data_IF_140324580922
#
_entry.id   IF_140324580922
#
_cell.length_a   1.000
_cell.length_b   1.000
_cell.length_c   1.000
_cell.angle_alpha   90.00
_cell.angle_beta   90.00
_cell.angle_gamma   90.00
#
_symmetry.space_group_name_H-M   'P 1'
#
loop_
_entity.id
_entity.type
_entity.pdbx_description
1 polymer ?
#
# COMPACT_ATOMS: atom_id res chain seq x y z
N UNK A 1 11.96 33.21 -10.73
CA UNK A 1 12.81 33.67 -9.60
C UNK A 1 12.26 33.84 -8.60
N UNK A 2 13.54 33.12 -7.12
CA UNK A 2 12.74 33.58 -5.96
C UNK A 2 13.46 34.09 -5.11
N UNK A 3 13.17 35.09 -4.39
CA UNK A 3 13.68 35.87 -3.69
C UNK A 3 13.59 35.68 -1.93
N UNK A 4 14.07 35.70 -1.30
CA UNK A 4 14.20 36.02 0.50
C UNK A 4 14.65 37.45 0.66
N UNK A 5 13.40 37.68 0.81
CA UNK A 5 13.25 39.23 1.40
C UNK A 5 13.14 39.17 2.97
N UNK A 6 14.04 39.23 3.72
CA UNK A 6 14.36 39.20 5.28
C UNK A 6 14.38 40.82 5.77
N UNK A 7 13.11 40.32 6.18
CA UNK A 7 12.48 41.85 7.29
C UNK A 7 13.08 42.03 8.84
N UNK A 8 13.49 42.97 9.06
CA UNK A 8 13.60 43.70 10.15
C UNK A 8 15.24 42.89 10.50
N UNK A 9 15.88 42.87 9.48
CA UNK A 9 17.52 42.11 9.70
C UNK A 9 18.17 42.63 10.95
N UNK A 10 18.23 42.27 11.42
CA UNK A 10 19.25 43.08 13.10
C UNK A 10 20.62 42.86 12.97
N UNK A 11 21.50 42.59 11.89
CA UNK A 11 23.11 42.09 12.17
C UNK A 11 23.44 42.54 11.37
N UNK A 12 23.43 43.67 10.51
CA UNK A 12 24.30 44.03 9.45
C UNK A 12 25.57 44.55 9.54
N UNK A 13 26.40 44.37 10.82
CA UNK A 13 27.77 43.79 10.66
C UNK A 13 28.33 42.54 10.44
N UNK A 14 27.66 41.73 10.68
CA UNK A 14 27.69 40.19 9.98
C UNK A 14 27.84 40.17 8.60
N UNK A 15 26.18 40.46 8.13
CA UNK A 15 25.70 40.89 6.92
C UNK A 15 25.10 42.03 6.41
N UNK A 16 26.16 43.10 5.62
CA UNK A 16 25.02 44.26 5.07
C UNK A 16 23.65 43.90 5.02
N UNK A 17 23.29 45.27 4.82
CA UNK A 17 21.79 45.18 4.43
C UNK A 17 21.88 45.63 2.76
N UNK A 18 20.48 45.14 1.95
CA UNK A 18 21.01 45.08 0.29
C UNK A 18 20.93 43.19 -0.20
N UNK A 19 21.39 43.62 -1.67
CA UNK A 19 21.85 42.20 -1.98
C UNK A 19 22.81 41.80 -2.05
N UNK A 20 24.13 42.30 -1.67
CA UNK A 20 24.93 41.84 -1.69
C UNK A 20 25.59 41.04 -0.34
N UNK A 21 25.04 41.47 0.75
CA UNK A 21 24.73 41.05 2.06
C UNK A 21 24.07 39.86 1.89
N UNK A 22 22.70 40.09 1.55
CA UNK A 22 21.63 38.88 1.12
C UNK A 22 22.53 37.94 0.44
N UNK A 23 23.17 38.04 -0.79
CA UNK A 23 23.75 37.18 -1.29
C UNK A 23 24.42 35.76 -0.65
N UNK A 24 25.70 36.73 0.02
CA UNK A 24 26.26 35.76 1.05
C UNK A 24 25.93 35.10 2.35
N UNK A 25 24.48 36.04 2.91
CA UNK A 25 24.07 35.20 3.97
C UNK A 25 22.97 34.14 3.37
N UNK A 26 22.72 33.48 1.85
CA UNK A 26 21.96 32.48 1.68
C UNK A 26 22.90 31.77 1.28
N UNK A 27 23.99 32.14 0.20
CA UNK A 27 24.87 31.20 -0.24
C UNK A 27 25.38 30.06 1.07
N UNK A 28 25.85 30.69 2.18
CA UNK A 28 25.96 30.16 3.40
C UNK A 28 24.98 29.28 3.84
N UNK A 29 23.68 29.67 4.50
CA UNK A 29 22.30 28.94 4.40
C UNK A 29 22.20 27.81 3.25
N UNK A 30 22.05 27.96 2.27
CA UNK A 30 21.36 27.42 1.39
C UNK A 30 22.83 26.23 0.70
N UNK A 31 23.98 26.27 1.26
CA UNK A 31 25.15 25.48 0.91
C UNK A 31 24.63 24.18 1.21
N UNK A 32 24.83 23.70 0.09
CA UNK A 32 24.45 21.95 0.44
C UNK A 32 26.09 21.09 0.79
N UNK A 33 26.51 20.62 1.77
CA UNK A 33 28.01 19.91 1.48
C UNK A 33 27.50 18.32 2.43
N UNK A 34 28.51 17.76 1.79
CA UNK A 34 28.80 16.42 2.43
C UNK A 34 28.23 15.39 3.43
N UNK A 35 28.74 16.39 4.39
CA UNK A 35 29.11 16.58 6.23
C UNK A 35 27.70 16.61 6.83
N UNK A 36 26.61 16.96 6.04
CA UNK A 36 25.13 17.80 6.11
C UNK A 36 24.53 16.70 6.91
N UNK A 37 23.64 16.48 7.80
CA UNK A 37 22.79 15.30 7.85
C UNK A 37 21.44 15.67 6.44
N UNK A 38 21.21 14.41 6.28
CA UNK A 38 20.61 13.73 4.13
C UNK A 38 19.27 15.34 4.42
N UNK A 39 18.67 14.78 5.72
CA UNK A 39 17.18 15.94 5.05
C UNK A 39 17.27 17.18 4.99
N UNK A 40 18.81 17.71 6.17
CA UNK A 40 19.24 19.02 5.09
C UNK A 40 19.87 19.51 4.15
N UNK A 41 20.36 17.68 3.23
CA UNK A 41 20.98 18.06 2.29
C UNK A 41 19.69 18.46 1.09
N UNK A 42 18.28 17.12 1.47
CA UNK A 42 17.59 17.79 0.52
C UNK A 42 16.27 18.48 0.42
N UNK A 43 15.90 18.81 1.80
CA UNK A 43 15.01 20.57 1.66
C UNK A 43 16.28 21.60 0.50
N UNK A 44 17.52 21.79 0.59
CA UNK A 44 18.10 22.76 0.09
C UNK A 44 18.00 22.49 -1.41
N UNK A 45 18.62 21.07 -1.72
CA UNK A 45 18.43 20.36 -3.09
C UNK A 45 17.27 20.74 -3.79
N UNK A 46 16.39 20.90 -3.16
CA UNK A 46 14.81 20.86 -3.67
C UNK A 46 14.70 22.14 -3.63
N UNK A 47 14.99 22.90 -3.20
CA UNK A 47 14.69 24.19 -3.54
C UNK A 47 15.75 24.74 -4.52
N UNK A 48 17.16 24.79 -4.69
CA UNK A 48 17.91 24.78 -6.31
C UNK A 48 17.48 23.83 -7.45
N UNK A 49 16.63 23.35 -7.54
CA UNK A 49 15.97 22.52 -8.03
C UNK A 49 14.76 23.05 -8.95
N UNK A 50 13.86 23.89 -8.05
CA UNK A 50 12.82 24.66 -8.34
C UNK A 50 12.52 25.90 -8.96
N UNK A 51 13.53 26.57 -8.84
CA UNK A 51 14.04 27.53 -9.06
C UNK A 51 15.10 28.43 -9.93
N UNK A 52 15.01 28.54 -11.25
CA UNK A 52 16.47 29.22 -12.09
C UNK A 52 17.22 29.84 -11.14
N UNK A 53 16.51 31.42 -10.80
CA UNK A 53 17.28 32.41 -9.61
C UNK A 53 16.15 32.18 -8.70
N UNK A 54 17.82 32.21 -7.53
CA UNK A 54 17.16 32.43 -6.22
C UNK A 54 18.46 33.48 -5.65
N UNK A 55 18.01 34.34 -5.14
CA UNK A 55 18.38 35.71 -4.38
C UNK A 55 18.22 36.01 -3.22
N UNK A 56 18.61 36.83 -2.09
CA UNK A 56 17.88 37.51 -1.27
C UNK A 56 18.55 39.06 -1.20
N UNK A 57 17.61 39.82 -0.28
CA UNK A 57 17.79 40.99 0.12
C UNK A 57 17.04 41.39 1.77
N UNK A 58 18.52 41.68 2.30
CA UNK A 58 18.21 41.83 3.57
C UNK A 58 18.11 43.64 4.24
N UNK A 59 16.67 43.46 4.53
CA UNK A 59 15.95 44.95 4.63
C UNK A 59 16.06 45.34 6.45
N UNK A 60 16.45 46.26 6.91
CA UNK A 60 16.43 47.55 8.13
C UNK A 60 14.90 46.58 8.38
N UNK A 61 15.15 47.03 9.74
CA UNK A 61 13.85 47.16 10.62
C UNK A 61 13.23 48.48 10.30
N UNK A 62 12.00 49.05 10.19
CA UNK A 62 11.02 50.25 9.63
C UNK A 62 10.99 51.19 10.51
N UNK A 63 11.17 51.20 11.82
CA UNK A 63 11.09 52.12 13.12
C UNK A 63 10.11 51.51 14.12
N UNK A 64 10.31 51.51 15.28
CA UNK A 64 9.09 50.70 16.39
C UNK A 64 7.65 51.75 16.11
N UNK A 65 7.74 53.67 15.48
CA UNK A 65 6.80 53.90 15.20
C UNK A 65 5.68 52.94 14.01
N UNK A 66 6.51 52.75 13.02
CA UNK A 66 5.67 51.91 12.03
C UNK A 66 5.29 50.15 12.71
N UNK A 67 5.65 49.57 13.39
CA UNK A 67 5.61 48.25 13.83
C UNK A 67 4.60 48.67 15.01
N UNK A 68 4.49 49.55 15.69
CA UNK A 68 3.96 49.56 16.92
C UNK A 68 2.22 50.48 16.96
N UNK A 69 2.72 51.62 16.23
CA UNK A 69 1.54 52.98 15.73
C UNK A 69 0.30 51.89 15.36
N UNK A 70 -1.04 51.74 15.94
CA UNK A 70 -2.12 52.12 15.27
C UNK A 70 -2.58 52.94 14.38
N UNK A 71 -2.34 54.19 14.48
CA UNK A 71 -2.25 55.49 13.69
C UNK A 71 -1.50 55.56 12.49
N UNK A 72 -0.36 54.85 12.25
CA UNK A 72 0.60 54.70 11.12
C UNK A 72 -0.10 54.54 9.76
N UNK A 73 0.04 55.82 8.84
CA UNK A 73 -0.45 55.71 7.48
C UNK A 73 0.14 56.04 6.06
N UNK A 74 1.45 55.05 6.55
CA UNK A 74 2.70 55.00 5.46
C UNK A 74 3.17 56.53 5.24
N UNK A 75 3.38 57.28 5.51
CA UNK A 75 3.41 58.54 5.46
C UNK A 75 5.21 57.99 5.51
N UNK A 76 6.42 58.36 4.78
CA UNK A 76 7.86 58.27 4.51
C UNK A 76 8.45 58.81 5.87
N UNK A 77 7.90 60.09 6.53
CA UNK A 77 8.44 61.19 7.59
C UNK A 77 8.32 60.18 8.83
N UNK A 78 7.82 59.05 8.92
CA UNK A 78 7.81 58.35 10.13
C UNK A 78 8.46 57.02 10.15
N UNK A 79 9.08 57.25 9.07
CA UNK A 79 9.56 55.30 8.79
C UNK A 79 11.14 56.07 8.80
N UNK A 80 12.03 54.50 9.77
CA UNK A 80 13.27 55.15 9.37
C UNK A 80 14.03 54.72 8.12
N UNK A 81 15.26 56.49 8.39
CA UNK A 81 15.75 56.41 6.83
C UNK A 81 16.35 55.57 6.34
N UNK A 82 17.54 54.41 7.34
CA UNK A 82 17.99 53.64 6.86
C UNK A 82 17.03 52.14 5.91
N UNK A 83 15.82 52.32 6.44
CA UNK A 83 15.29 51.55 5.98
C UNK A 83 14.63 52.07 4.59
N UNK A 84 14.14 53.41 4.51
CA UNK A 84 13.58 54.05 2.88
C UNK A 84 15.02 54.07 2.12
N UNK A 85 16.33 54.10 2.55
CA UNK A 85 17.69 54.26 1.89
C UNK A 85 17.52 52.77 1.16
N UNK A 86 17.82 51.74 1.46
CA UNK A 86 16.99 50.09 1.33
C UNK A 86 16.12 49.99 0.25
N UNK A 87 14.91 50.49 0.71
CA UNK A 87 13.73 49.86 -0.08
C UNK A 87 13.82 50.76 -1.46
N UNK A 88 14.55 52.11 -1.55
CA UNK A 88 14.89 52.60 -2.81
C UNK A 88 16.13 51.92 -3.59
N UNK A 89 16.44 50.66 -3.06
CA UNK A 89 17.43 49.97 -3.82
C UNK A 89 16.88 48.92 -4.31
N UNK A 90 16.06 48.59 -2.87
CA UNK A 90 15.08 46.68 -3.29
C UNK A 90 14.21 47.44 -4.47
N UNK A 91 13.55 48.22 -4.67
CA UNK A 91 12.28 48.55 -5.78
C UNK A 91 13.10 48.08 -7.15
N UNK A 92 13.70 49.30 -7.42
CA UNK A 92 14.56 48.74 -8.49
C UNK A 92 15.14 47.82 -8.84
N UNK A 93 15.40 47.32 -8.20
CA UNK A 93 16.33 45.47 -8.34
C UNK A 93 15.66 44.67 -8.56
N UNK A 94 14.19 44.73 -7.86
CA UNK A 94 13.23 43.90 -8.48
C UNK A 94 12.44 43.99 -9.94
N UNK A 95 11.83 45.46 -9.92
CA UNK A 95 11.01 45.81 -10.94
C UNK A 95 11.30 47.08 -12.22
N UNK A 96 12.69 47.49 -12.20
CA UNK A 96 13.55 48.00 -13.49
C UNK A 96 13.23 47.19 -14.60
N UNK A 97 13.01 47.53 -15.74
CA UNK A 97 12.87 46.92 -17.41
C UNK A 97 13.97 45.44 -16.94
N UNK A 98 15.14 45.89 -16.46
CA UNK A 98 16.37 44.71 -16.88
C UNK A 98 16.01 43.41 -16.11
N UNK A 99 15.16 43.91 -15.16
CA UNK A 99 15.13 42.72 -14.37
C UNK A 99 13.38 42.05 -14.30
N UNK A 100 13.04 42.53 -15.51
CA UNK A 100 11.23 42.29 -15.96
C UNK A 100 11.58 40.64 -16.48
N UNK A 101 11.34 39.73 -15.84
CA UNK A 101 11.43 38.09 -16.00
C UNK A 101 10.02 37.69 -17.15
N UNK A 102 9.92 38.03 -17.85
CA UNK A 102 8.54 36.96 -18.68
C UNK A 102 8.12 35.76 -18.20
N UNK A 103 6.50 35.38 -17.65
CA UNK A 103 6.81 34.53 -17.04
C UNK A 103 6.59 33.58 -18.30
N UNK A 104 7.42 32.23 -17.97
CA UNK A 104 7.59 30.79 -18.43
C UNK A 104 7.01 29.47 -18.03
N UNK A 105 6.12 29.08 -18.69
CA UNK A 105 5.75 27.81 -18.20
C UNK A 105 6.02 26.50 -19.38
N UNK A 106 6.77 25.59 -19.54
CA UNK A 106 7.15 24.75 -19.78
C UNK A 106 8.06 24.91 -21.16
N UNK A 107 8.49 26.13 -21.00
CA UNK A 107 9.51 26.83 -21.98
C UNK A 107 9.33 27.55 -22.38
N UNK A 108 7.71 27.80 -22.36
CA UNK A 108 7.33 29.13 -23.24
C UNK A 108 6.86 30.26 -22.64
N UNK A 109 6.89 31.66 -23.00
CA UNK A 109 6.46 32.21 -23.33
C UNK A 109 5.15 32.87 -22.86
N UNK A 110 4.65 33.46 -21.39
CA UNK A 110 3.20 33.38 -21.73
C UNK A 110 2.76 34.81 -21.59
N UNK A 111 1.68 35.30 -22.17
CA UNK A 111 0.81 36.25 -22.84
C UNK A 111 -0.33 36.42 -21.39
N UNK A 112 -0.90 37.38 -21.45
CA UNK A 112 -1.86 38.33 -20.25
C UNK A 112 -2.98 37.16 -20.83
N UNK A 113 -3.21 37.02 -21.52
CA UNK A 113 -4.77 35.87 -22.40
C UNK A 113 -4.08 34.82 -21.50
N UNK A 114 -3.17 34.07 -22.13
CA UNK A 114 -2.31 32.84 -21.51
C UNK A 114 -2.50 32.53 -20.15
N UNK A 115 -1.96 33.37 -19.25
CA UNK A 115 -1.88 33.48 -17.81
C UNK A 115 -3.15 32.97 -17.31
N UNK A 116 -4.62 33.59 -17.72
CA UNK A 116 -5.59 33.32 -17.06
C UNK A 116 -5.84 31.99 -17.50
N UNK A 117 -5.88 31.62 -18.39
CA UNK A 117 -6.41 30.63 -18.62
C UNK A 117 -5.37 29.11 -17.77
N UNK A 118 -4.07 29.71 -17.81
CA UNK A 118 -3.53 28.99 -16.66
C UNK A 118 -3.92 28.89 -15.26
N UNK A 119 -4.52 29.59 -14.83
CA UNK A 119 -5.22 30.18 -13.55
C UNK A 119 -5.76 29.25 -13.29
N UNK A 120 -7.50 29.26 -14.59
CA UNK A 120 -8.58 28.53 -14.77
C UNK A 120 -8.28 26.95 -14.35
N UNK A 121 -7.30 26.39 -14.69
CA UNK A 121 -6.75 25.33 -14.78
C UNK A 121 -6.35 24.57 -13.80
N UNK A 122 -5.17 25.44 -13.04
CA UNK A 122 -4.78 24.85 -11.62
C UNK A 122 -5.87 25.27 -10.79
N UNK A 123 -6.60 26.21 -10.95
CA UNK A 123 -7.25 26.25 -9.57
C UNK A 123 -8.74 25.47 -9.40
N UNK A 124 -8.43 24.61 -10.62
CA UNK A 124 -9.79 23.37 -11.18
C UNK A 124 -9.27 22.02 -10.05
N UNK A 125 -7.80 22.00 -10.46
CA UNK A 125 -6.73 20.84 -9.94
C UNK A 125 -6.96 20.93 -8.42
N UNK A 126 -6.64 22.50 -8.08
CA UNK A 126 -6.84 22.75 -6.33
C UNK A 126 -8.01 22.57 -5.89
N UNK A 127 -9.27 22.50 -7.07
CA UNK A 127 -10.78 22.36 -6.10
C UNK A 127 -10.91 21.02 -5.99
N UNK A 128 -10.02 20.17 -6.79
CA UNK A 128 -10.46 18.48 -6.71
C UNK A 128 -9.80 17.77 -5.70
N UNK A 129 -9.95 16.47 -5.48
CA UNK A 129 -9.75 15.71 -4.79
C UNK A 129 -7.91 15.02 -5.11
N UNK A 130 -7.85 15.57 -6.64
CA UNK A 130 -6.38 14.39 -6.86
C UNK A 130 -5.47 14.74 -6.53
N UNK A 131 -4.72 16.02 -5.45
CA UNK A 131 -3.79 16.21 -4.94
C UNK A 131 -3.77 15.81 -3.72
N UNK A 132 -2.66 15.17 -3.33
CA UNK A 132 -2.62 15.00 -1.61
C UNK A 132 -2.51 16.53 -0.86
N UNK A 133 -3.59 16.32 0.10
CA UNK A 133 -3.81 17.21 1.19
C UNK A 133 -2.65 17.54 2.07
N UNK A 134 -1.57 19.03 2.32
CA UNK A 134 -1.05 19.57 2.97
C UNK A 134 -1.13 19.08 4.03
N UNK A 135 -0.49 18.25 5.14
CA UNK A 135 -0.65 17.92 6.67
C UNK A 135 0.58 18.36 7.42
N UNK A 136 -0.07 18.85 8.59
CA UNK A 136 1.17 18.88 9.47
C UNK A 136 2.02 17.76 9.54
N UNK A 137 3.39 18.02 10.18
CA UNK A 137 4.10 17.31 10.11
C UNK A 137 4.09 16.22 11.50
N UNK A 138 3.21 16.71 12.34
CA UNK A 138 2.21 15.23 13.19
C UNK A 138 1.86 14.39 12.84
N UNK A 139 1.08 15.47 11.73
CA UNK A 139 -0.53 14.06 11.11
C UNK A 139 0.29 13.39 10.30
N UNK A 140 1.01 13.88 9.28
CA UNK A 140 1.71 12.97 8.03
C UNK A 140 2.66 12.27 8.97
N UNK A 141 3.16 12.29 10.23
CA UNK A 141 4.05 11.14 10.68
C UNK A 141 3.48 10.33 11.30
N UNK A 142 2.41 10.60 12.00
CA UNK A 142 1.18 9.65 12.65
C UNK A 142 0.76 8.76 11.66
N UNK A 143 -0.09 9.02 10.55
CA UNK A 143 -0.30 8.61 9.58
C UNK A 143 0.61 7.49 8.80
N UNK A 144 2.06 8.01 8.74
CA UNK A 144 2.89 6.69 8.53
C UNK A 144 3.11 5.84 9.13
N UNK A 145 3.41 6.34 10.64
CA UNK A 145 3.41 5.00 11.39
C UNK A 145 2.15 4.43 11.61
N UNK A 146 0.94 4.66 11.47
CA UNK A 146 0.13 4.01 11.35
C UNK A 146 -0.20 3.09 10.41
N UNK A 147 -0.13 3.43 8.93
CA UNK A 147 -0.52 2.94 8.06
C UNK A 147 1.42 1.65 7.83
N UNK A 148 2.25 2.07 8.25
CA UNK A 148 3.61 1.00 8.68
C UNK A 148 2.75 -0.17 9.07
N UNK A 149 2.79 0.38 10.51
CA UNK A 149 1.76 -0.78 11.47
C UNK A 149 0.94 -1.56 10.96
N UNK A 150 -0.21 -1.05 10.34
CA UNK A 150 -1.35 -2.05 9.58
C UNK A 150 -0.22 -2.86 8.59
N UNK A 151 0.44 -2.28 7.78
CA UNK A 151 0.92 -3.44 7.31
C UNK A 151 1.63 -4.49 7.57
N UNK A 152 2.75 -4.02 8.54
CA UNK A 152 3.46 -5.39 9.35
C UNK A 152 2.56 -6.31 9.96
N UNK A 153 1.36 -5.35 10.84
CA UNK A 153 0.21 -6.56 11.66
C UNK A 153 -0.40 -7.48 10.49
N UNK A 154 -0.71 -6.90 9.31
CA UNK A 154 -1.48 -7.67 8.50
C UNK A 154 -0.70 -8.55 7.48
N UNK A 155 0.73 -8.42 7.19
CA UNK A 155 1.47 -9.22 6.76
C UNK A 155 2.04 -10.41 7.55
N UNK A 156 2.09 -9.94 9.19
CA UNK A 156 2.06 -11.09 10.13
C UNK A 156 1.16 -12.26 10.01
N UNK A 157 -0.23 -11.29 10.04
CA UNK A 157 -1.31 -12.76 9.88
C UNK A 157 -1.30 -13.03 8.88
N UNK A 158 -1.10 -12.75 7.57
CA UNK A 158 -0.91 -13.48 6.33
C UNK A 158 -0.18 -14.54 6.53
N UNK A 159 1.49 -14.57 6.93
CA UNK A 159 2.44 -15.63 7.02
C UNK A 159 2.04 -16.45 8.26
N UNK A 160 1.06 -16.28 8.56
CA UNK A 160 1.02 -17.23 10.17
C UNK A 160 -0.52 -18.36 9.09
N UNK A 161 -1.32 -17.26 8.85
CA UNK A 161 -1.68 -18.34 8.15
C UNK A 161 -1.57 -19.44 6.70
N UNK A 162 -0.88 -18.54 6.19
CA UNK A 162 -0.01 -19.45 5.33
C UNK A 162 0.76 -20.61 5.80
N UNK A 163 1.25 -20.98 7.06
CA UNK A 163 1.56 -21.82 7.39
C UNK A 163 0.93 -22.85 7.99
N UNK A 164 -0.45 -22.53 8.28
CA UNK A 164 -1.61 -23.19 8.75
C UNK A 164 -2.47 -23.94 7.04
N UNK A 165 -2.72 -23.15 6.80
CA UNK A 165 -3.96 -23.70 5.60
C UNK A 165 -3.38 -23.00 4.13
N UNK A 166 -2.06 -22.75 4.17
CA UNK A 166 -1.59 -22.33 2.89
C UNK A 166 -1.11 -23.77 1.64
N UNK A 167 -1.14 -23.54 0.48
CA UNK A 167 -1.72 -24.18 -0.91
C UNK A 167 -0.63 -25.87 -0.32
N UNK A 168 0.34 -25.79 0.26
CA UNK A 168 1.28 -26.80 0.38
C UNK A 168 0.84 -28.00 2.19
N UNK A 169 -0.46 -27.18 2.80
CA UNK A 169 -0.88 -27.61 4.22
C UNK A 169 -1.86 -28.37 3.81
N UNK A 170 -2.50 -29.28 4.54
CA UNK A 170 -3.79 -29.88 4.53
C UNK A 170 -4.50 -29.11 4.94
N UNK A 171 -6.15 -29.90 4.37
CA UNK A 171 -7.46 -29.25 5.00
C UNK A 171 -7.48 -29.40 6.81
N UNK A 172 -7.98 -28.33 6.73
CA UNK A 172 -8.33 -27.93 8.31
C UNK A 172 -9.85 -27.72 8.75
N UNK A 173 -10.50 -28.17 9.79
CA UNK A 173 -11.66 -28.32 10.20
C UNK A 173 -12.07 -26.94 9.64
N UNK A 174 -13.39 -26.25 9.82
CA UNK A 174 -13.93 -25.39 9.78
C UNK A 174 -14.28 -24.28 10.97
N UNK A 175 -14.21 -25.06 11.82
CA UNK A 175 -13.93 -24.42 13.86
C UNK A 175 -13.09 -24.68 13.75
N UNK A 176 -11.96 -25.57 13.55
CA UNK A 176 -10.39 -25.14 13.54
C UNK A 176 -9.40 -23.90 13.64
N UNK A 177 -10.00 -24.00 12.40
CA UNK A 177 -9.51 -22.85 11.05
C UNK A 177 -9.95 -21.39 11.88
N UNK A 178 -11.49 -21.31 12.17
CA UNK A 178 -11.84 -20.13 12.82
C UNK A 178 -10.84 -20.01 14.27
N UNK A 179 -10.94 -21.03 14.91
CA UNK A 179 -9.95 -20.68 16.34
C UNK A 179 -8.96 -20.18 16.25
N UNK A 180 -8.01 -20.41 14.84
CA UNK A 180 -6.87 -20.79 14.67
C UNK A 180 -6.92 -18.78 13.73
N UNK A 181 -7.95 -18.70 13.17
CA UNK A 181 -7.94 -17.00 13.12
C UNK A 181 -8.15 -16.08 14.13
N UNK A 182 -9.07 -16.42 14.85
CA UNK A 182 -9.45 -15.35 15.91
C UNK A 182 -8.08 -15.24 16.64
N UNK A 183 -7.19 -16.47 16.65
CA UNK A 183 -5.90 -16.65 17.76
C UNK A 183 -5.04 -15.41 16.74
N UNK A 184 -4.86 -15.73 15.46
CA UNK A 184 -3.96 -15.01 14.54
C UNK A 184 -4.51 -13.42 14.88
N UNK A 185 -5.62 -13.06 14.31
CA UNK A 185 -5.93 -11.77 14.48
C UNK A 185 -5.93 -11.22 15.84
N UNK A 186 -6.16 -11.73 17.27
CA UNK A 186 -5.76 -10.67 18.47
C UNK A 186 -4.34 -10.96 18.12
N UNK A 187 -3.39 -11.55 17.96
CA UNK A 187 -2.22 -11.59 17.63
C UNK A 187 -1.69 -10.38 16.79
N UNK A 188 -2.00 -9.90 15.54
CA UNK A 188 -2.50 -9.13 15.07
C UNK A 188 -2.73 -8.05 15.48
N UNK A 189 -3.69 -7.96 15.89
CA UNK A 189 -4.09 -6.74 16.93
C UNK A 189 -3.16 -6.58 17.93
N UNK A 190 -2.82 -7.16 18.37
CA UNK A 190 -1.79 -6.53 19.96
C UNK A 190 -0.59 -6.33 19.85
N UNK A 191 0.05 -7.20 18.04
CA UNK A 191 1.32 -6.12 17.88
C UNK A 191 0.76 -5.05 17.07
N UNK A 192 -0.02 -4.70 16.66
CA UNK A 192 -0.63 -3.00 15.93
C UNK A 192 -0.70 -2.49 17.34
N UNK A 193 -1.29 -2.77 18.30
CA UNK A 193 -1.12 -1.43 19.60
C UNK A 193 0.06 -1.35 20.48
N UNK A 194 0.56 -2.98 20.20
CA UNK A 194 2.31 -2.37 20.68
C UNK A 194 3.34 -1.51 19.91
N UNK A 195 2.98 -1.25 18.87
CA UNK A 195 3.85 -0.55 18.49
C UNK A 195 3.55 0.95 19.06
N UNK A 196 4.86 1.66 19.35
CA UNK A 196 5.12 3.13 19.50
C UNK A 196 4.58 4.35 18.30
N UNK A 197 3.22 4.75 18.38
CA UNK A 197 2.80 5.50 16.98
C UNK A 197 2.54 6.90 17.86
N UNK A 198 2.72 8.17 16.90
CA UNK A 198 2.50 9.42 16.93
C UNK A 198 0.70 9.79 17.23
N UNK A 199 0.12 10.63 17.72
CA UNK A 199 -1.47 10.92 17.33
C UNK A 199 -2.08 10.18 18.33
N UNK A 200 -1.80 9.54 19.15
CA UNK A 200 -2.75 9.09 20.25
C UNK A 200 -3.38 7.80 19.83
N UNK A 201 -4.03 7.21 20.69
CA UNK A 201 -5.36 6.03 20.26
C UNK A 201 -6.55 6.27 19.54
N UNK A 202 -6.70 7.58 19.79
CA UNK A 202 -7.81 7.92 19.08
C UNK A 202 -8.04 8.13 17.53
N UNK A 203 -6.38 8.30 17.29
CA UNK A 203 -6.24 8.80 15.50
C UNK A 203 -6.08 7.22 15.22
N UNK A 204 -5.11 6.36 15.97
CA UNK A 204 -5.08 5.08 15.70
C UNK A 204 -6.24 4.18 15.59
N UNK A 205 -7.45 4.70 16.05
CA UNK A 205 -8.38 3.61 16.06
C UNK A 205 -8.72 3.46 14.95
N UNK A 206 -8.96 4.49 13.21
CA UNK A 206 -9.70 4.00 12.36
C UNK A 206 -8.69 2.93 11.80
N UNK A 207 -7.48 3.03 11.98
CA UNK A 207 -6.44 2.26 11.38
C UNK A 207 -6.54 0.56 11.54
N UNK A 208 -7.12 0.57 13.39
CA UNK A 208 -7.06 -0.36 13.92
C UNK A 208 -8.32 -1.14 13.21
N UNK A 209 -9.37 -0.11 13.24
CA UNK A 209 -10.67 -0.82 12.52
C UNK A 209 -10.50 -1.36 10.90
N UNK A 210 -9.55 -0.56 10.26
CA UNK A 210 -9.11 -0.42 8.79
C UNK A 210 -8.12 -2.60 9.11
N UNK A 211 -7.53 -2.25 9.73
CA UNK A 211 -6.54 -3.88 9.92
C UNK A 211 -7.75 -4.90 10.37
N UNK A 212 -8.74 -4.55 11.25
CA UNK A 212 -9.45 -5.66 11.52
C UNK A 212 -10.14 -5.99 10.37
N UNK A 213 -10.83 -5.29 9.40
CA UNK A 213 -12.30 -5.52 8.43
C UNK A 213 -10.74 -5.97 7.15
N UNK A 214 -9.71 -5.60 6.96
CA UNK A 214 -8.89 -5.89 6.07
C UNK A 214 -8.44 -8.11 6.63
N UNK A 215 -7.80 -8.09 7.72
CA UNK A 215 -8.13 -9.25 8.05
C UNK A 215 -9.25 -10.28 7.90
N UNK A 216 -10.61 -9.41 8.31
CA UNK A 216 -11.53 -10.60 7.96
C UNK A 216 -12.04 -10.88 6.52
N UNK A 217 -11.47 -9.58 5.75
CA UNK A 217 -11.45 -9.80 4.17
C UNK A 217 -10.44 -11.41 3.85
N UNK A 218 -9.17 -11.14 3.99
CA UNK A 218 -8.38 -12.06 4.31
C UNK A 218 -8.88 -13.45 4.31
N UNK A 219 -9.37 -13.66 5.49
CA UNK A 219 -9.96 -14.97 5.99
C UNK A 219 -11.21 -15.33 5.51
N UNK A 220 -11.92 -14.57 4.99
CA UNK A 220 -12.92 -15.10 3.98
C UNK A 220 -12.42 -15.87 2.76
N UNK A 221 -10.61 -15.29 2.14
CA UNK A 221 -9.82 -15.96 0.85
C UNK A 221 -9.83 -17.18 1.54
N UNK A 222 -8.95 -17.34 2.10
CA UNK A 222 -8.21 -18.69 3.36
C UNK A 222 -9.63 -19.75 3.39
N UNK A 223 -10.45 -19.60 4.14
CA UNK A 223 -11.93 -20.29 4.04
C UNK A 223 -12.33 -20.90 2.72
N UNK A 224 -12.43 -19.85 1.56
CA UNK A 224 -12.53 -20.96 -0.06
C UNK A 224 -11.22 -21.55 -0.45
N UNK A 225 -10.32 -20.65 0.02
CA UNK A 225 -9.53 -21.83 0.26
C UNK A 225 -8.76 -23.80 -0.02
N UNK A 226 -8.69 -22.80 1.69
CA UNK A 226 -9.57 -24.61 2.81
C UNK A 226 -9.95 -25.72 2.00
N UNK A 227 -11.75 -24.69 1.38
CA UNK A 227 -12.60 -25.62 1.22
C UNK A 227 -12.41 -26.45 -0.36
N UNK A 228 -11.69 -25.53 -0.98
CA UNK A 228 -11.44 -26.35 -2.16
C UNK A 228 -10.31 -27.49 -2.27
N UNK A 229 -9.44 -27.60 -0.76
CA UNK A 229 -8.54 -29.00 -1.00
C UNK A 229 -9.31 -29.82 -0.46
N UNK A 230 -10.65 -29.69 0.01
CA UNK A 230 -11.66 -31.16 0.88
C UNK A 230 -12.41 -31.54 -0.64
N UNK A 231 -13.05 -30.62 -1.90
CA UNK A 231 -13.54 -30.76 -2.80
C UNK A 231 -12.62 -32.03 -3.85
N UNK A 232 -11.23 -31.15 -3.94
CA UNK A 232 -10.47 -32.27 -4.85
C UNK A 232 -10.31 -33.50 -3.91
N UNK A 233 -9.99 -33.94 -2.50
CA UNK A 233 -10.08 -35.14 -1.93
C UNK A 233 -11.22 -36.33 -2.26
N UNK A 234 -12.27 -35.29 -2.52
CA UNK A 234 -14.05 -35.51 -2.66
C UNK A 234 -13.97 -35.82 -3.40
N UNK A 235 -13.02 -35.76 -4.62
CA UNK A 235 -13.34 -35.79 -6.36
C UNK A 235 -13.05 -37.17 -6.89
N UNK A 236 -11.96 -37.73 -5.95
CA UNK A 236 -10.62 -38.77 -6.07
C UNK A 236 -11.39 -39.98 -5.95
N UNK A 237 -11.81 -40.41 -5.48
CA UNK A 237 -12.57 -41.47 -5.11
C UNK A 237 -13.87 -42.11 -5.87
N UNK A 238 -14.74 -41.13 -6.34
CA UNK A 238 -15.90 -41.29 -7.45
C UNK A 238 -14.58 -41.72 -9.08
N UNK A 239 -13.83 -41.13 -9.29
CA UNK A 239 -12.57 -40.62 -10.38
C UNK A 239 -11.93 -42.56 -10.38
N UNK A 240 -11.47 -42.74 -9.41
CA UNK A 240 -10.87 -44.47 -9.09
C UNK A 240 -11.64 -45.43 -9.62
N UNK A 241 -12.86 -45.13 -9.37
CA UNK A 241 -13.82 -46.27 -8.93
C UNK A 241 -14.11 -46.22 -10.49
N UNK A 242 -14.97 -44.97 -10.87
CA UNK A 242 -15.01 -44.84 -12.26
C UNK A 242 -13.24 -45.41 -13.25
N UNK A 243 -12.51 -45.18 -13.34
CA UNK A 243 -11.40 -45.99 -14.34
C UNK A 243 -11.46 -47.45 -13.79
N UNK A 244 -12.05 -48.21 -12.91
CA UNK A 244 -11.95 -49.25 -12.47
C UNK A 244 -12.71 -50.04 -13.18
N UNK A 245 -13.88 -49.76 -13.10
CA UNK A 245 -14.97 -49.83 -14.03
C UNK A 245 -14.90 -49.59 -15.49
N UNK A 246 -14.47 -48.79 -16.11
CA UNK A 246 -13.93 -48.96 -18.05
C UNK A 246 -13.22 -49.68 -17.96
N UNK A 247 -12.19 -49.96 -17.35
CA UNK A 247 -10.94 -51.03 -16.92
C UNK A 247 -11.04 -52.49 -17.41
N UNK A 248 -11.93 -52.83 -16.12
CA UNK A 248 -12.92 -54.02 -15.67
C UNK A 248 -13.94 -54.33 -17.05
N UNK A 249 -14.10 -53.51 -17.51
CA UNK A 249 -15.49 -53.16 -18.57
C UNK A 249 -14.63 -53.70 -19.99
N UNK A 250 -13.71 -53.23 -20.78
CA UNK A 250 -13.14 -53.24 -21.70
C UNK A 250 -12.58 -54.51 -21.72
N UNK A 251 -12.06 -54.81 -20.63
CA UNK A 251 -11.74 -56.50 -20.38
C UNK A 251 -12.30 -57.59 -20.42
N UNK A 252 -13.67 -57.50 -19.85
CA UNK A 252 -14.83 -58.19 -20.15
C UNK A 252 -15.27 -58.52 -21.51
N UNK A 253 -15.01 -57.68 -22.25
CA UNK A 253 -15.52 -57.18 -23.50
C UNK A 253 -14.30 -58.05 -24.54
N UNK A 254 -13.14 -57.72 -24.19
CA UNK A 254 -12.30 -58.66 -25.19
C UNK A 254 -12.12 -60.11 -24.68
N UNK A 255 -12.06 -60.47 -23.45
CA UNK A 255 -12.29 -61.88 -22.95
C UNK A 255 -13.34 -62.72 -23.44
N UNK A 256 -14.57 -61.86 -23.35
CA UNK A 256 -15.95 -62.66 -24.16
C UNK A 256 -15.37 -62.50 -25.36
N UNK A 257 -15.46 -61.72 -26.27
CA UNK A 257 -14.95 -61.81 -27.88
C UNK A 257 -13.55 -63.28 -28.16
N UNK A 258 -13.05 -63.81 -27.06
CA UNK A 258 -12.04 -64.46 -27.65
C UNK A 258 -12.82 -65.92 -27.10
N UNK A 259 -14.00 -65.90 -26.05
CA UNK A 259 -14.58 -66.63 -25.73
C UNK A 259 -14.01 -67.58 -24.35
N UNK A 260 -13.16 -66.89 -23.49
CA UNK A 260 -13.02 -66.81 -22.32
C UNK A 260 -13.78 -66.84 -21.13
N UNK A 261 -15.02 -67.49 -20.98
CA UNK A 261 -15.97 -67.09 -20.41
C UNK A 261 -15.97 -66.98 -18.77
N UNK A 262 -15.21 -67.72 -18.06
CA UNK A 262 -15.02 -67.48 -16.83
C UNK A 262 -14.25 -66.12 -17.09
N UNK A 263 -13.54 -65.70 -17.53
CA UNK A 263 -12.56 -64.67 -16.92
C UNK A 263 -13.16 -63.27 -16.92
N UNK A 264 -13.93 -63.18 -18.17
CA UNK A 264 -15.36 -62.32 -18.59
C UNK A 264 -16.33 -62.41 -17.23
N UNK A 265 -16.43 -63.29 -16.92
CA UNK A 265 -17.66 -63.48 -16.02
C UNK A 265 -17.40 -62.90 -14.32
N UNK A 266 -15.90 -63.18 -14.23
CA UNK A 266 -15.47 -62.70 -13.10
C UNK A 266 -15.01 -61.59 -12.67
N UNK A 267 -14.87 -60.67 -14.64
CA UNK A 267 -14.46 -59.32 -14.50
C UNK A 267 -16.07 -58.53 -14.31
N UNK A 268 -16.92 -58.99 -14.72
CA UNK A 268 -18.09 -58.56 -14.97
C UNK A 268 -18.94 -58.75 -13.25
N UNK A 269 -18.31 -59.41 -12.64
CA UNK A 269 -18.78 -59.68 -10.97
C UNK A 269 -17.94 -58.67 -10.04
N UNK A 270 -16.27 -58.24 -10.71
CA UNK A 270 -15.67 -57.21 -10.51
C UNK A 270 -16.24 -56.01 -10.24
N UNK A 271 -16.98 -55.54 -11.60
CA UNK A 271 -17.51 -54.49 -11.83
C UNK A 271 -18.80 -53.84 -11.40
N UNK A 272 -19.63 -55.10 -11.26
CA UNK A 272 -20.63 -54.90 -10.22
C UNK A 272 -20.78 -54.73 -8.99
N UNK A 273 -19.61 -55.73 -8.02
CA UNK A 273 -19.08 -55.28 -6.72
C UNK A 273 -18.85 -53.43 -7.17
N UNK A 274 -17.66 -52.59 -7.53
CA UNK A 274 -17.56 -51.47 -7.66
C UNK A 274 -18.87 -50.51 -8.13
N UNK A 275 -19.56 -50.58 -8.74
CA UNK A 275 -20.66 -50.23 -8.95
C UNK A 275 -21.75 -49.92 -7.61
N UNK A 276 -21.68 -51.07 -6.79
CA UNK A 276 -22.22 -51.07 -5.96
C UNK A 276 -21.69 -50.57 -4.42
N UNK A 277 -19.98 -50.20 -4.75
CA UNK A 277 -19.66 -49.63 -3.50
C UNK A 277 -19.47 -48.06 -4.28
N UNK A 278 -19.32 -47.82 -5.22
CA UNK A 278 -19.79 -46.21 -5.89
C UNK A 278 -21.22 -45.25 -5.29
N UNK A 279 -22.13 -46.72 -5.63
CA UNK A 279 -23.70 -46.04 -5.21
C UNK A 279 -23.84 -45.80 -3.90
N UNK A 280 -23.01 -46.91 -3.21
CA UNK A 280 -23.26 -47.02 -1.23
C UNK A 280 -22.28 -45.27 -0.81
N UNK A 281 -21.02 -45.22 -1.76
CA UNK A 281 -20.08 -43.86 -1.44
C UNK A 281 -20.83 -42.88 -1.88
N UNK A 282 -22.00 -42.62 -3.02
CA UNK A 282 -22.77 -41.12 -3.33
C UNK A 282 -24.42 -41.55 -2.42
N UNK A 283 -24.57 -42.73 -1.92
CA UNK A 283 -25.71 -42.48 -0.74
C UNK A 283 -24.92 -41.92 0.77
N UNK A 284 -23.73 -42.16 1.05
CA UNK A 284 -23.45 -41.94 2.52
C UNK A 284 -23.12 -40.39 1.75
N UNK A 285 -22.42 -40.21 0.87
CA UNK A 285 -22.39 -38.36 0.54
C UNK A 285 -23.58 -37.71 0.89
N UNK A 286 -24.08 -38.49 0.45
CA UNK A 286 -25.54 -37.30 0.41
C UNK A 286 -26.52 -37.79 1.20
N UNK A 287 -26.77 -38.37 1.91
CA UNK A 287 -27.38 -38.38 3.58
C UNK A 287 -26.92 -38.36 4.82
N UNK A 288 -24.66 -38.45 4.39
CA UNK A 288 -24.68 -38.26 6.02
C UNK A 288 -24.79 -39.10 6.91
N UNK A 289 -24.94 -40.41 6.43
CA UNK A 289 -25.38 -41.67 7.48
C UNK A 289 -24.23 -42.50 7.29
N UNK A 290 -23.02 -42.94 8.46
CA UNK A 290 -22.26 -44.02 8.02
C UNK A 290 -21.06 -43.44 7.95
N UNK A 291 -20.74 -42.39 7.77
CA UNK A 291 -19.52 -41.71 7.84
C UNK A 291 -18.04 -42.73 7.92
N UNK A 292 -18.15 -43.46 8.43
CA UNK A 292 -16.84 -44.32 8.88
C UNK A 292 -16.54 -45.49 7.43
N UNK A 293 -17.66 -46.02 6.98
CA UNK A 293 -17.56 -46.63 5.85
C UNK A 293 -17.40 -45.89 4.70
N UNK A 294 -17.97 -44.82 5.08
CA UNK A 294 -17.32 -43.87 3.58
C UNK A 294 -15.79 -43.83 3.34
N UNK A 295 -15.30 -43.27 4.68
CA UNK A 295 -13.71 -43.47 5.15
C UNK A 295 -12.84 -44.59 4.57
N UNK A 296 -13.27 -45.77 5.06
CA UNK A 296 -12.72 -47.11 4.37
C UNK A 296 -12.75 -47.22 2.85
N UNK A 297 -14.03 -46.72 2.48
CA UNK A 297 -13.86 -46.59 0.71
C UNK A 297 -13.02 -45.46 0.11
N UNK A 298 -12.84 -44.37 0.82
CA UNK A 298 -12.25 -43.05 0.56
C UNK A 298 -10.75 -43.66 0.78
N UNK A 299 -10.15 -44.40 1.38
CA UNK A 299 -9.19 -45.30 2.09
C UNK A 299 -8.46 -46.33 0.81
N UNK A 300 -9.48 -46.95 0.35
CA UNK A 300 -9.21 -48.24 -0.43
C UNK A 300 -9.13 -47.60 -1.86
N UNK A 301 -9.47 -47.11 -2.26
CA UNK A 301 -9.66 -45.56 -3.27
C UNK A 301 -8.43 -45.19 -3.03
N UNK A 302 -7.68 -44.44 -2.21
CA UNK A 302 -6.39 -43.70 -2.43
C UNK A 302 -5.29 -44.57 -2.90
N UNK A 303 -5.28 -46.16 -1.87
CA UNK A 303 -4.53 -46.81 -1.91
C UNK A 303 -4.51 -47.25 -3.80
N UNK A 304 -5.85 -47.98 -4.26
CA UNK A 304 -5.94 -48.09 -5.74
C UNK A 304 -5.06 -46.85 -6.66
N UNK A 305 -5.36 -45.62 -6.16
CA UNK A 305 -5.08 -44.75 -7.00
C UNK A 305 -3.48 -44.66 -6.72
N UNK A 306 -2.93 -44.82 -5.77
CA UNK A 306 -1.27 -44.68 -5.90
C UNK A 306 -0.65 -45.72 -6.39
N UNK A 307 -1.05 -47.02 -6.38
CA UNK A 307 -1.08 -48.10 -7.13
C UNK A 307 -0.73 -47.99 -8.74
N UNK A 308 -1.74 -47.22 -8.99
CA UNK A 308 -2.33 -46.84 -10.80
C UNK A 308 -1.17 -45.85 -10.82
N UNK A 309 -0.84 -44.57 -9.97
CA UNK A 309 -0.07 -43.56 -10.41
C UNK A 309 1.67 -44.11 -10.04
N UNK A 310 1.77 -45.01 -9.25
CA UNK A 310 3.18 -45.88 -9.11
C UNK A 310 3.63 -46.32 -10.82
N UNK A 311 2.74 -47.54 -11.11
CA UNK A 311 2.64 -48.10 -12.61
C UNK A 311 3.13 -47.44 -13.77
N UNK A 312 3.29 -46.12 -13.82
CA UNK A 312 2.70 -45.31 -14.88
C UNK A 312 4.85 -44.37 -14.96
N UNK A 313 5.72 -44.77 -14.18
CA UNK A 313 6.85 -44.30 -14.23
C UNK A 313 7.70 -45.74 -14.92
#
# INVERSE_FOLDING_TARGET
SLIFLVRDWSFPYEFSYGADGGAKFLEKRLKVSGNQHEELQNVRKHIHSCFTNISCFLLPHPGLKVATNPNFDGKLKEIDDEFIKNLKILIPWLLSPESLDIKEINGNKITCRGLVEYFKAYIKIYQGEELPHPKSMLQATAEANNLAAVATAKDTYNKKMEEICGGDKPFLAPNDLQTKHLQLKEESVKLFRGVKKMGGEEFSRRYLQQLESEIDELYIQYIKHNDSKNIFHAARTPATLFVVIFITYVIAGVTGFIGLDIIASLCNMIMGLTLITLCTWAYIRYSGEYRELGAVIDQVAAALWDQGSTNEI
#
